data_IF_288218445716
#
_entry.id   IF_288218445716
#
_cell.length_a   1.000
_cell.length_b   1.000
_cell.length_c   1.000
_cell.angle_alpha   90.00
_cell.angle_beta   90.00
_cell.angle_gamma   90.00
#
_symmetry.space_group_name_H-M   'P 1'
#
loop_
_entity.id
_entity.type
_entity.pdbx_description
1 polymer ?
#
# COMPACT_ATOMS: atom_id res chain seq x y z
N UNK A 1 10.68 9.00 -5.08
CA UNK A 1 9.14 10.10 -5.26
C UNK A 1 8.36 8.84 -5.17
N UNK A 2 7.67 8.92 -3.91
CA UNK A 2 6.22 8.68 -3.77
C UNK A 2 5.38 9.26 -4.29
N UNK A 3 4.54 9.30 -5.21
CA UNK A 3 3.30 9.51 -6.58
C UNK A 3 2.41 10.13 -5.58
N UNK A 4 1.42 11.11 -6.50
CA UNK A 4 0.44 11.61 -5.46
C UNK A 4 -0.29 11.07 -5.10
N UNK A 5 -1.35 10.85 -4.10
CA UNK A 5 -2.60 10.31 -3.73
C UNK A 5 -3.61 11.36 -3.53
N UNK A 6 -4.71 10.88 -4.92
CA UNK A 6 -5.59 11.72 -5.15
C UNK A 6 -6.76 10.79 -4.77
N UNK A 7 -8.31 11.64 -4.23
CA UNK A 7 -9.35 11.29 -3.51
C UNK A 7 -10.11 10.63 -4.80
N UNK A 8 -10.23 11.01 -6.22
CA UNK A 8 -10.43 10.30 -7.45
C UNK A 8 -9.94 10.49 -8.40
N UNK A 9 -10.18 9.61 -9.41
CA UNK A 9 -10.01 9.29 -10.89
C UNK A 9 -9.55 10.57 -11.77
N UNK A 10 -10.15 11.75 -11.46
CA UNK A 10 -10.51 13.08 -12.50
C UNK A 10 -8.76 13.51 -11.71
N UNK A 11 -8.90 13.50 -10.59
CA UNK A 11 -7.32 14.24 -10.05
C UNK A 11 -6.50 13.82 -10.11
N UNK A 12 -6.49 12.24 -10.23
CA UNK A 12 -5.22 11.77 -11.12
C UNK A 12 -4.66 11.79 -12.05
N UNK A 13 -5.97 11.82 -13.00
CA UNK A 13 -5.65 11.66 -14.52
C UNK A 13 -5.28 13.45 -15.06
N UNK A 14 -5.81 14.03 -14.15
CA UNK A 14 -5.28 15.53 -14.46
C UNK A 14 -3.96 15.83 -13.94
N UNK A 15 -3.29 15.24 -13.47
CA UNK A 15 -2.30 15.39 -12.60
C UNK A 15 -0.83 14.44 -13.38
N UNK A 16 -1.42 13.46 -13.58
CA UNK A 16 -1.15 12.04 -14.02
C UNK A 16 -1.32 11.43 -15.94
N UNK A 17 -1.99 12.07 -16.72
CA UNK A 17 -2.57 11.65 -17.94
C UNK A 17 -2.40 10.61 -18.72
N UNK A 18 -3.13 10.02 -18.72
CA UNK A 18 -3.13 8.85 -20.23
C UNK A 18 -2.19 8.69 -21.01
N UNK A 19 -1.16 8.15 -20.94
CA UNK A 19 0.35 8.24 -22.34
C UNK A 19 1.22 7.58 -21.87
N UNK A 20 1.82 7.56 -22.91
CA UNK A 20 3.41 6.87 -23.04
C UNK A 20 4.37 8.15 -22.33
N UNK A 21 4.46 7.59 -20.93
CA UNK A 21 5.42 8.30 -20.36
C UNK A 21 7.21 7.38 -20.77
N UNK A 22 8.28 8.35 -20.94
CA UNK A 22 9.28 7.79 -21.45
C UNK A 22 10.59 8.30 -20.59
N UNK A 23 10.69 6.67 -20.03
CA UNK A 23 11.94 6.98 -18.88
C UNK A 23 13.07 7.22 -20.00
N UNK A 24 14.36 7.95 -19.91
CA UNK A 24 15.61 7.96 -20.14
C UNK A 24 16.79 7.90 -18.64
N UNK A 25 17.38 6.39 -19.28
CA UNK A 25 18.73 6.56 -18.25
C UNK A 25 19.95 5.87 -19.12
N UNK A 26 20.88 6.44 -18.67
CA UNK A 26 22.10 5.69 -19.16
C UNK A 26 22.74 5.21 -18.36
N UNK A 27 23.31 3.81 -18.35
CA UNK A 27 24.11 2.50 -17.67
C UNK A 27 25.10 2.27 -18.09
N UNK A 28 26.32 1.98 -17.53
CA UNK A 28 27.77 1.46 -17.93
C UNK A 28 27.33 0.49 -18.44
N UNK A 29 26.51 -0.61 -18.67
CA UNK A 29 25.89 -1.88 -19.42
C UNK A 29 25.78 -1.65 -21.01
N UNK A 30 24.62 -0.82 -20.97
CA UNK A 30 23.55 -0.52 -22.15
C UNK A 30 23.58 0.80 -22.65
N UNK A 31 24.23 1.73 -22.11
CA UNK A 31 24.74 3.02 -22.45
C UNK A 31 23.02 3.46 -22.47
N UNK A 32 22.99 4.46 -22.90
CA UNK A 32 21.35 5.33 -23.30
C UNK A 32 20.48 4.37 -23.63
N UNK A 33 19.46 4.24 -22.65
CA UNK A 33 17.78 3.51 -22.72
C UNK A 33 16.90 4.57 -22.39
N UNK A 34 16.00 4.35 -23.51
CA UNK A 34 14.81 4.81 -23.58
C UNK A 34 13.65 4.17 -23.66
N UNK A 35 12.40 3.85 -22.20
CA UNK A 35 12.14 2.94 -22.05
C UNK A 35 10.67 3.69 -21.95
N UNK A 36 9.37 3.53 -22.85
CA UNK A 36 8.39 3.90 -23.02
C UNK A 36 7.53 2.72 -21.79
N UNK A 37 6.93 3.44 -21.05
CA UNK A 37 5.50 2.91 -20.02
C UNK A 37 4.46 3.60 -20.68
N UNK A 38 3.30 3.03 -20.86
CA UNK A 38 2.31 2.96 -21.03
C UNK A 38 1.60 3.00 -19.50
N UNK A 39 1.03 4.09 -19.40
CA UNK A 39 0.39 5.04 -18.21
C UNK A 39 -1.02 4.76 -19.26
N UNK A 40 -2.02 3.79 -19.22
CA UNK A 40 -3.47 4.19 -19.79
C UNK A 40 -4.45 3.25 -18.92
N UNK A 41 -5.01 4.35 -18.09
CA UNK A 41 -6.04 4.16 -17.40
C UNK A 41 -7.02 3.89 -17.86
N UNK A 42 -7.49 4.07 -19.18
CA UNK A 42 -8.60 3.02 -20.39
C UNK A 42 -8.92 1.63 -20.78
N UNK A 43 -9.48 0.99 -20.07
CA UNK A 43 -10.05 -0.02 -20.70
C UNK A 43 -11.24 -0.63 -21.16
N UNK A 44 -11.60 -0.12 -23.03
CA UNK A 44 -12.89 -0.01 -22.97
C UNK A 44 -13.61 0.56 -23.01
N UNK A 45 -13.50 1.52 -21.70
CA UNK A 45 -14.32 2.46 -21.24
C UNK A 45 -14.46 2.95 -19.91
N UNK A 46 -13.94 1.82 -19.03
CA UNK A 46 -14.48 1.59 -17.42
C UNK A 46 -12.69 1.84 -17.35
N UNK A 47 -12.40 2.35 -16.01
CA UNK A 47 -11.46 2.04 -15.06
C UNK A 47 -10.82 1.11 -14.84
N UNK A 48 -9.06 1.47 -14.77
CA UNK A 48 -8.52 0.18 -14.81
C UNK A 48 -8.23 0.30 -12.92
N UNK A 49 -8.28 1.00 -12.15
CA UNK A 49 -8.20 1.28 -11.14
C UNK A 49 -9.11 0.08 -10.16
N UNK A 50 -8.26 -0.65 -9.37
CA UNK A 50 -9.09 -1.79 -8.65
C UNK A 50 -10.12 -1.58 -7.75
N UNK A 51 -11.45 -2.00 -7.50
CA UNK A 51 -11.76 -1.60 -6.21
C UNK A 51 -11.18 -1.47 -5.51
N UNK A 52 -11.71 -0.47 -4.01
CA UNK A 52 -11.04 -0.31 -3.02
C UNK A 52 -11.24 -1.11 -2.08
N UNK A 53 -9.82 -2.10 -1.09
CA UNK A 53 -9.82 -2.84 -0.17
C UNK A 53 -10.86 -2.74 1.03
N UNK A 54 -12.04 -3.35 1.13
CA UNK A 54 -12.26 -3.14 2.64
C UNK A 54 -11.79 -4.17 3.51
N UNK A 55 -10.97 -3.33 4.83
CA UNK A 55 -9.98 -4.03 5.74
C UNK A 55 -11.05 -4.12 6.76
N UNK A 56 -10.87 -5.66 7.47
CA UNK A 56 -10.99 -6.20 8.00
C UNK A 56 -9.71 -6.75 9.62
N UNK A 57 -9.82 -6.32 10.80
CA UNK A 57 -9.34 -7.00 11.30
C UNK A 57 -9.78 -7.86 12.45
N UNK A 58 -9.06 -8.67 12.58
CA UNK A 58 -8.86 -9.88 13.89
C UNK A 58 -7.97 -10.31 14.57
N UNK A 59 -7.92 -10.47 15.83
CA UNK A 59 -6.84 -10.63 16.49
C UNK A 59 -7.61 -12.30 17.21
N UNK A 60 -6.44 -13.59 17.04
CA UNK A 60 -7.28 -15.15 17.61
C UNK A 60 -8.32 -15.52 16.72
N UNK A 61 -8.05 -15.08 15.56
CA UNK A 61 -9.50 -15.58 14.57
C UNK A 61 -10.72 -14.90 15.12
N UNK A 62 -11.16 -13.79 15.33
CA UNK A 62 -12.00 -13.21 15.92
C UNK A 62 -11.98 -11.50 15.18
N UNK A 63 -13.05 -11.30 14.70
CA UNK A 63 -13.08 -9.69 14.27
C UNK A 63 -13.04 -8.87 15.29
N UNK A 64 -12.28 -7.89 15.02
CA UNK A 64 -12.20 -6.70 16.40
C UNK A 64 -12.08 -5.27 15.68
N UNK A 65 -12.83 -4.30 16.25
CA UNK A 65 -12.94 -3.20 16.25
C UNK A 65 -11.35 -2.30 16.01
N UNK A 66 -11.21 -1.54 14.87
CA UNK A 66 -10.13 -0.65 14.69
C UNK A 66 -9.38 0.03 16.07
N UNK A 67 -10.08 0.33 17.26
CA UNK A 67 -10.08 1.12 18.80
C UNK A 67 -10.08 -0.13 19.79
N UNK A 68 -10.21 -1.51 19.38
CA UNK A 68 -9.95 -2.59 20.37
C UNK A 68 -9.04 -3.70 20.50
N UNK A 69 -7.62 -3.38 19.67
CA UNK A 69 -6.62 -4.04 19.36
C UNK A 69 -5.46 -3.96 20.58
N UNK A 70 -5.57 -5.46 21.48
CA UNK A 70 -4.70 -5.72 22.03
C UNK A 70 -3.18 -5.83 21.44
N UNK A 71 -2.43 -4.86 22.19
CA UNK A 71 -0.37 -4.89 22.15
C UNK A 71 0.37 -5.85 21.73
N UNK A 72 -0.19 -6.86 22.90
CA UNK A 72 0.68 -8.20 23.18
C UNK A 72 0.19 -9.35 22.25
N UNK A 73 -0.51 -8.99 21.21
CA UNK A 73 -1.35 -10.15 20.15
C UNK A 73 -0.93 -9.41 18.81
N UNK A 74 -0.45 -10.71 17.75
CA UNK A 74 -0.61 -10.20 16.62
C UNK A 74 -1.66 -9.72 16.11
N UNK A 75 -1.73 -8.92 14.93
CA UNK A 75 -3.11 -8.64 14.38
C UNK A 75 -3.24 -9.25 13.11
N UNK A 76 -4.14 -9.76 12.82
CA UNK A 76 -4.39 -10.43 11.61
C UNK A 76 -4.94 -9.17 10.68
N UNK A 77 -4.51 -8.73 9.43
CA UNK A 77 -5.17 -7.57 8.76
C UNK A 77 -5.34 -8.49 7.59
N UNK A 78 -6.69 -8.51 6.91
CA UNK A 78 -8.00 -8.73 5.95
C UNK A 78 -8.25 -8.06 5.34
N UNK A 79 -8.56 -8.08 4.08
CA UNK A 79 -9.66 -7.42 2.97
C UNK A 79 -10.82 -7.94 2.34
N UNK A 80 -11.53 -7.24 1.52
CA UNK A 80 -12.43 -7.76 0.89
C UNK A 80 -11.90 -8.67 -0.29
N UNK A 81 -12.40 -10.06 -0.76
CA UNK A 81 -12.04 -10.62 -2.18
C UNK A 81 -12.20 -9.43 -3.26
N UNK A 82 -10.90 -9.56 -3.90
CA UNK A 82 -10.34 -8.88 -5.23
C UNK A 82 -11.50 -9.32 -6.01
N UNK A 83 -11.90 -8.75 -6.93
CA UNK A 83 -12.50 -8.85 -8.72
C UNK A 83 -11.95 -8.73 -9.42
N UNK A 84 -10.30 -7.71 -9.43
CA UNK A 84 -9.13 -7.78 -10.36
C UNK A 84 -8.15 -8.72 -9.80
N UNK A 85 -7.22 -8.70 -10.54
CA UNK A 85 -6.04 -9.30 -9.99
C UNK A 85 -5.44 -10.48 -10.74
N UNK A 86 -4.45 -10.48 -11.23
CA UNK A 86 -3.67 -11.58 -12.53
C UNK A 86 -2.67 -11.98 -12.34
N UNK A 87 -1.75 -12.73 -12.62
CA UNK A 87 -0.01 -12.96 -12.96
C UNK A 87 0.08 -11.96 -13.63
N UNK A 88 1.30 -11.63 -13.36
CA UNK A 88 1.91 -11.21 -14.94
C UNK A 88 2.54 -12.00 -16.04
N UNK A 89 1.74 -11.97 -17.40
CA UNK A 89 1.93 -12.62 -18.80
C UNK A 89 3.75 -12.67 -18.81
N UNK A 90 4.73 -11.47 -18.40
CA UNK A 90 5.80 -11.77 -18.85
C UNK A 90 7.07 -12.14 -17.23
N UNK A 91 5.95 -12.85 -16.52
CA UNK A 91 6.33 -13.37 -15.09
C UNK A 91 7.31 -12.52 -14.39
N UNK A 92 7.86 -11.16 -14.48
CA UNK A 92 8.18 -10.10 -13.90
C UNK A 92 7.33 -10.31 -12.48
N UNK A 93 6.44 -9.63 -12.49
CA UNK A 93 5.82 -9.31 -10.85
C UNK A 93 4.11 -9.43 -11.36
N UNK A 94 4.03 -10.04 -10.39
CA UNK A 94 2.07 -10.49 -10.71
C UNK A 94 1.43 -8.95 -10.15
N UNK A 95 0.31 -9.11 -10.24
CA UNK A 95 -0.32 -7.50 -9.46
C UNK A 95 -0.62 -7.79 -7.92
N UNK A 96 -0.04 -6.52 -7.57
CA UNK A 96 0.36 -6.68 -6.09
C UNK A 96 -0.64 -6.28 -4.62
N UNK A 97 -0.25 -6.58 -3.55
CA UNK A 97 -0.67 -6.04 -2.58
C UNK A 97 0.03 -5.82 -1.66
N UNK A 98 -0.03 -4.61 -0.98
CA UNK A 98 0.67 -3.77 -0.21
C UNK A 98 -0.46 -3.07 1.15
N UNK A 99 0.28 -4.04 2.56
CA UNK A 99 -0.15 -3.55 3.89
C UNK A 99 1.07 -2.98 4.55
N UNK A 100 0.65 -1.79 4.93
CA UNK A 100 1.67 -0.75 5.10
C UNK A 100 1.26 -0.09 6.83
N UNK A 101 1.54 -0.13 7.88
CA UNK A 101 1.48 0.38 9.34
C UNK A 101 2.59 1.53 9.48
N UNK A 102 2.07 2.80 10.02
CA UNK A 102 2.72 3.80 9.73
C UNK A 102 2.80 3.81 11.77
N UNK A 103 3.51 4.66 12.22
CA UNK A 103 3.24 4.79 13.98
C UNK A 103 2.79 6.26 13.76
N UNK A 104 1.91 7.22 15.12
CA UNK A 104 1.78 8.32 15.34
C UNK A 104 2.47 9.12 14.65
N UNK A 105 3.85 8.89 14.83
CA UNK A 105 4.92 10.23 14.45
C UNK A 105 4.94 9.91 12.97
N UNK A 106 4.22 8.98 12.07
CA UNK A 106 4.48 8.93 10.84
C UNK A 106 5.93 7.85 10.15
N UNK A 107 6.08 7.21 11.10
CA UNK A 107 7.47 6.29 10.86
C UNK A 107 6.71 4.68 10.30
N UNK A 108 7.37 4.48 9.37
CA UNK A 108 6.66 2.93 9.05
C UNK A 108 7.57 2.08 10.05
N UNK A 109 6.28 1.34 10.70
CA UNK A 109 6.40 0.51 11.49
C UNK A 109 6.61 -1.17 11.29
N UNK A 110 5.43 -1.54 10.34
CA UNK A 110 5.24 -2.36 9.27
C UNK A 110 5.16 -2.48 8.02
N UNK A 111 5.71 -3.23 7.15
CA UNK A 111 5.57 -3.58 5.62
C UNK A 111 5.28 -5.13 4.95
N UNK A 112 3.79 -5.44 4.46
CA UNK A 112 4.05 -6.60 4.01
C UNK A 112 5.15 -7.08 2.85
N UNK A 113 6.15 -6.21 2.67
CA UNK A 113 7.41 -6.54 1.93
C UNK A 113 7.10 -5.55 0.24
N UNK A 114 8.36 -5.88 -0.85
CA UNK A 114 8.42 -5.47 -1.94
C UNK A 114 8.70 -6.21 -2.94
N UNK A 115 8.36 -5.89 -4.45
CA UNK A 115 9.31 -6.88 -4.88
C UNK A 115 10.57 -6.77 -5.39
N UNK A 116 11.40 -7.69 -5.96
CA UNK A 116 12.73 -6.96 -6.16
C UNK A 116 13.89 -6.71 -5.00
N UNK A 117 13.56 -6.48 -3.67
CA UNK A 117 14.18 -6.31 -2.07
C UNK A 117 14.37 -7.86 -1.86
N UNK A 118 14.23 -9.28 -2.40
CA UNK A 118 14.93 -10.52 -1.66
C UNK A 118 14.47 -10.79 -0.20
N UNK A 119 13.12 -10.27 -0.33
CA UNK A 119 12.04 -10.71 0.97
C UNK A 119 10.56 -11.31 0.22
N UNK A 120 9.96 -11.77 1.01
CA UNK A 120 8.49 -12.42 0.74
C UNK A 120 7.65 -10.97 0.40
N UNK A 121 6.81 -10.66 -0.40
CA UNK A 121 5.81 -9.95 -0.79
C UNK A 121 5.02 -10.48 -0.62
N UNK A 122 3.21 -10.02 -1.42
CA UNK A 122 2.03 -9.93 -1.36
C UNK A 122 1.68 -9.77 -2.94
N UNK A 123 0.79 -11.26 -3.82
CA UNK A 123 0.37 -10.74 -4.87
C UNK A 123 -0.95 -10.97 -4.78
N UNK A 124 -1.57 -10.73 -5.60
CA UNK A 124 -3.28 -10.46 -6.02
C UNK A 124 -3.81 -11.58 -5.33
N UNK A 125 -2.76 -12.98 -4.73
CA UNK A 125 -4.03 -14.26 -4.46
C UNK A 125 -3.72 -14.36 -2.89
N UNK A 126 -2.92 -13.23 -2.12
CA UNK A 126 -2.92 -12.98 -0.94
C UNK A 126 -4.74 -12.82 -0.34
N UNK A 127 -4.66 -12.92 0.63
CA UNK A 127 -5.69 -12.89 1.69
C UNK A 127 -6.12 -12.53 2.81
N UNK A 128 -4.90 -12.29 3.62
CA UNK A 128 -3.84 -11.92 5.08
C UNK A 128 -2.48 -11.51 4.98
N UNK A 129 -2.57 -10.35 5.97
CA UNK A 129 -1.16 -10.37 6.43
C UNK A 129 -1.28 -10.02 7.67
N UNK A 130 -0.28 -11.07 8.60
CA UNK A 130 0.12 -10.94 10.05
C UNK A 130 1.33 -9.66 10.50
N UNK A 131 0.23 -8.70 11.20
CA UNK A 131 1.62 -7.60 11.44
C UNK A 131 2.10 -8.11 13.18
N UNK A 132 3.18 -8.92 13.60
CA UNK A 132 3.96 -9.04 14.62
C UNK A 132 3.22 -8.11 15.70
N UNK A 133 2.96 -8.96 17.06
CA UNK A 133 2.67 -8.01 18.39
C UNK A 133 3.96 -7.23 18.75
N UNK A 134 5.06 -7.39 18.27
CA UNK A 134 6.49 -7.05 18.43
C UNK A 134 6.61 -5.08 17.78
N UNK A 135 5.47 -5.40 16.67
CA UNK A 135 5.19 -3.87 16.29
C UNK A 135 3.88 -3.12 16.91
N UNK A 136 3.21 -3.71 17.80
CA UNK A 136 2.13 -3.16 18.45
C UNK A 136 2.77 -2.74 19.90
N UNK A 137 3.09 -1.17 20.37
CA UNK A 137 3.17 -1.18 21.49
C UNK A 137 1.66 -0.85 22.27
N UNK A 138 1.58 -0.68 23.59
CA UNK A 138 0.47 -0.64 23.77
C UNK A 138 -0.18 1.19 24.29
N UNK A 139 -1.19 1.91 24.31
CA UNK A 139 -1.91 2.75 24.07
C UNK A 139 -1.29 3.25 23.17
N UNK A 140 -0.82 2.99 22.04
CA UNK A 140 -0.46 3.85 20.72
C UNK A 140 -1.34 3.54 19.38
N UNK A 141 -1.56 4.61 18.70
CA UNK A 141 -2.71 5.03 17.28
C UNK A 141 -1.13 4.81 16.46
N UNK A 142 -1.85 4.02 15.07
CA UNK A 142 -1.57 3.89 14.12
C UNK A 142 -2.72 3.97 12.57
N UNK A 143 -1.52 4.34 11.83
CA UNK A 143 -1.83 4.28 10.60
C UNK A 143 -1.69 2.72 9.56
N UNK A 144 -2.54 2.68 9.08
CA UNK A 144 -2.71 1.22 8.45
C UNK A 144 -3.20 1.53 7.34
N UNK A 145 -2.44 1.10 6.15
CA UNK A 145 -3.08 1.28 4.64
C UNK A 145 -3.18 -0.36 4.04
N UNK A 146 -4.11 -0.75 3.22
CA UNK A 146 -3.99 -1.53 2.61
C UNK A 146 -4.17 -1.27 0.65
N UNK A 147 -3.16 -1.67 -0.08
CA UNK A 147 -3.25 -1.19 -1.11
C UNK A 147 -3.12 -2.25 -2.57
N UNK A 148 -4.45 -2.27 -3.29
CA UNK A 148 -4.53 -3.24 -4.39
C UNK A 148 -3.92 -2.29 -5.41
N UNK A 149 -2.88 -3.47 -6.30
CA UNK A 149 -2.28 -2.44 -7.19
C UNK A 149 -2.22 -3.25 -8.52
N UNK A 150 -3.00 -3.17 -9.65
CA UNK A 150 -2.70 -3.90 -10.86
C UNK A 150 -1.49 -3.15 -11.67
N UNK A 151 -0.85 -3.88 -12.37
CA UNK A 151 0.51 -3.95 -12.58
C UNK A 151 1.00 -4.33 -14.20
N UNK A 152 0.83 -3.35 -15.45
CA UNK A 152 1.55 -3.60 -16.02
C UNK A 152 2.89 -3.92 -16.33
N UNK A 153 3.46 -4.73 -17.10
CA UNK A 153 5.05 -4.97 -17.26
C UNK A 153 5.34 -4.87 -18.82
N UNK A 154 6.59 -4.47 -18.89
CA UNK A 154 7.00 -3.86 -20.68
C UNK A 154 8.58 -4.84 -19.57
N UNK A 155 9.32 -5.09 -20.94
CA UNK A 155 10.83 -5.36 -21.27
C UNK A 155 11.51 -4.61 -22.28
N UNK A 156 12.04 -3.56 -22.12
CA UNK A 156 12.95 -3.20 -23.31
C UNK A 156 14.62 -3.28 -23.00
N UNK A 157 14.80 -3.74 -24.19
CA UNK A 157 16.29 -4.33 -23.95
C UNK A 157 17.29 -4.98 -22.40
N UNK A 158 15.80 -5.90 -22.02
CA UNK A 158 16.62 -6.82 -20.95
C UNK A 158 15.53 -6.11 -19.22
N UNK A 159 15.50 -4.34 -19.62
CA UNK A 159 15.06 -4.16 -18.55
C UNK A 159 13.84 -3.81 -18.20
N UNK A 160 13.57 -4.80 -17.40
CA UNK A 160 11.65 -4.29 -16.70
C UNK A 160 11.15 -2.79 -16.65
N UNK A 161 9.93 -2.91 -17.10
CA UNK A 161 9.73 -1.45 -16.84
C UNK A 161 7.95 -2.01 -16.31
N UNK A 162 7.41 -1.07 -15.21
CA UNK A 162 6.56 -1.15 -14.69
C UNK A 162 5.42 -0.16 -14.17
N UNK A 163 3.93 -0.04 -14.60
CA UNK A 163 3.25 0.68 -14.68
C UNK A 163 2.08 0.41 -13.25
N UNK A 164 1.48 0.69 -12.87
CA UNK A 164 1.00 0.48 -11.57
C UNK A 164 -0.27 1.23 -11.65
N UNK A 165 -1.68 0.73 -11.40
CA UNK A 165 -2.64 1.35 -10.84
C UNK A 165 -3.31 0.74 -9.94
N UNK A 166 -3.50 1.86 -9.00
CA UNK A 166 -3.54 1.39 -7.35
C UNK A 166 -4.36 1.99 -6.48
N UNK A 167 -5.60 1.26 -5.90
CA UNK A 167 -6.34 2.21 -4.93
C UNK A 167 -6.18 1.15 -3.43
N UNK A 168 -6.13 2.65 -2.45
CA UNK A 168 -5.19 2.38 -1.26
C UNK A 168 -6.61 2.45 -0.14
N UNK A 169 -6.86 2.25 0.41
CA UNK A 169 -7.94 2.29 1.80
C UNK A 169 -6.75 2.33 3.14
N UNK A 170 -7.22 3.94 3.35
CA UNK A 170 -6.46 4.08 5.05
C UNK A 170 -7.80 3.80 6.10
N UNK A 171 -6.80 3.44 7.16
CA UNK A 171 -7.55 3.10 8.68
C UNK A 171 -6.65 3.37 10.11
N UNK A 172 -6.88 4.15 10.04
CA UNK A 172 -6.45 4.22 12.05
C UNK A 172 -7.13 3.60 12.74
N UNK A 173 -6.06 2.72 13.54
CA UNK A 173 -6.22 1.77 14.46
C UNK A 173 -5.47 2.21 16.15
N UNK A 174 -5.48 1.85 16.75
CA UNK A 174 -5.52 1.99 18.35
C UNK A 174 -5.20 0.59 19.17
N UNK A 175 -4.43 0.85 20.08
CA UNK A 175 -3.95 -0.66 21.15
C UNK A 175 -4.32 -0.07 21.79
N UNK A 176 -5.17 -0.91 22.83
CA UNK A 176 -5.16 -1.47 24.26
C UNK A 176 -4.05 -1.64 24.66
N UNK A 177 -4.09 -1.52 26.01
CA UNK A 177 -2.67 -2.23 27.07
C UNK A 177 -2.44 -0.84 28.12
N UNK A 178 -1.19 -1.04 28.62
CA UNK A 178 -0.85 0.25 29.60
C UNK A 178 0.62 0.50 29.10
N UNK A 179 0.90 1.49 28.60
CA UNK A 179 2.08 2.34 28.18
C UNK A 179 3.19 2.20 29.52
N UNK A 180 4.00 2.06 29.02
CA UNK A 180 5.49 2.16 30.42
C UNK A 180 5.93 3.69 30.10
N UNK A 181 6.04 4.56 30.87
CA UNK A 181 6.44 5.70 30.77
C UNK A 181 5.81 6.52 29.90
N UNK A 182 6.44 7.30 29.06
CA UNK A 182 6.51 8.52 27.63
C UNK A 182 5.97 7.13 26.30
N UNK A 183 6.01 6.33 26.79
CA UNK A 183 6.26 5.12 24.98
C UNK A 183 4.32 5.63 24.50
N UNK A 184 3.61 5.99 25.49
CA UNK A 184 2.19 5.85 24.80
C UNK A 184 1.98 7.27 23.93
N UNK A 185 1.17 6.80 23.30
CA UNK A 185 0.79 7.52 21.90
C UNK A 185 0.15 7.67 21.01
N UNK A 186 -1.23 7.78 22.11
CA UNK A 186 -2.79 7.85 21.59
C UNK A 186 -3.44 8.34 20.27
N UNK A 187 -2.53 9.71 20.08
CA UNK A 187 -3.10 9.99 18.89
C UNK A 187 -2.15 10.43 17.70
N UNK A 188 -2.62 10.47 16.49
CA UNK A 188 -2.12 10.70 15.11
C UNK A 188 -1.01 12.11 15.29
N UNK A 189 0.42 12.14 15.35
CA UNK A 189 1.01 13.50 15.88
C UNK A 189 1.70 13.90 13.81
N UNK A 190 1.43 12.93 13.29
CA UNK A 190 2.27 13.16 12.20
C UNK A 190 1.59 12.19 11.14
N UNK A 191 0.71 12.63 9.58
CA UNK A 191 0.44 11.81 8.92
C UNK A 191 2.09 10.81 7.76
N UNK A 192 1.40 9.59 7.92
CA UNK A 192 2.30 8.54 7.54
C UNK A 192 2.42 9.08 5.61
N UNK A 193 1.24 8.73 5.17
CA UNK A 193 1.50 8.65 3.63
C UNK A 193 0.13 9.83 3.49
N UNK A 194 0.54 10.17 2.26
CA UNK A 194 -0.17 11.62 1.46
C UNK A 194 -1.34 11.78 1.30
N UNK A 195 -1.74 10.29 1.36
CA UNK A 195 -3.42 10.16 0.71
C UNK A 195 -4.26 10.06 2.51
N UNK A 196 -3.76 9.98 3.44
CA UNK A 196 -4.26 10.09 4.60
C UNK A 196 -4.37 11.18 5.07
N UNK A 197 -5.80 11.98 4.70
CA UNK A 197 -6.15 12.99 4.89
C UNK A 197 -6.82 13.61 6.16
N UNK A 198 -7.55 12.63 6.61
CA UNK A 198 -8.95 12.38 8.23
C UNK A 198 -7.84 13.25 9.43
N UNK A 199 -6.33 13.61 9.15
CA UNK A 199 -5.82 13.97 10.72
C UNK A 199 -6.68 15.30 11.41
N UNK A 200 -7.45 14.75 12.22
CA UNK A 200 -8.55 15.38 13.82
C UNK A 200 -7.60 16.19 14.07
N UNK A 201 -7.77 17.38 13.31
CA UNK A 201 -7.55 18.44 14.07
C UNK A 201 -7.72 18.30 15.88
N UNK A 202 -6.57 18.67 16.42
CA UNK A 202 -6.87 18.86 17.91
C UNK A 202 -8.02 19.27 18.67
N UNK A 203 -9.23 18.93 19.53
CA UNK A 203 -10.25 19.79 19.47
C UNK A 203 -9.71 20.65 21.08
#
# INVERSE_FOLDING_TARGET
>A
MHGGRYPDEIELEHHYPDGNYIFRYDTPSTGLLEQPIALVNSAAGSSRLPDAPHIILSQNGKPISPRLIQADLPLTVTWSTFKQGNKDPLGIVNDLVFVIMGDCHGKRVSHSGRPFENTPYLDYVATEFIIPAEHLLPENAYQLSVEHAIVDTTITKGVPGLATFATTTFLDIMTLGNATGEAACPEILRNFDAGQVDLRQPR
#
